data_IF_263808546957
#
_entry.id   IF_263808546957
#
_cell.length_a   1.000
_cell.length_b   1.000
_cell.length_c   1.000
_cell.angle_alpha   90.00
_cell.angle_beta   90.00
_cell.angle_gamma   90.00
#
_symmetry.space_group_name_H-M   'P 1'
#
loop_
_entity.id
_entity.type
_entity.pdbx_description
1 polymer ?
#
# COMPACT_ATOMS: atom_id res chain seq x y z
N UNK A 1 3.09 -5.08 11.03
CA UNK A 1 4.40 -4.65 11.26
C UNK A 1 4.77 -4.15 9.72
N UNK A 2 4.28 -3.46 8.89
CA UNK A 2 4.75 -2.60 7.82
C UNK A 2 3.72 -2.08 6.69
N UNK A 3 3.58 -1.07 5.99
CA UNK A 3 2.38 -0.78 4.91
C UNK A 3 3.50 -0.09 3.61
N UNK A 4 2.85 -0.74 3.05
CA UNK A 4 3.25 -0.80 1.34
C UNK A 4 2.37 0.27 0.35
N UNK A 5 2.23 0.67 -0.38
CA UNK A 5 1.85 1.32 -1.27
C UNK A 5 2.14 1.50 -3.00
N UNK A 6 1.88 1.13 -3.72
CA UNK A 6 2.12 1.28 -4.97
C UNK A 6 0.86 1.81 -5.96
N UNK A 7 1.48 3.00 -6.86
CA UNK A 7 -0.04 3.86 -7.43
C UNK A 7 0.36 3.74 -9.09
N UNK A 8 -0.44 3.36 -10.22
CA UNK A 8 -0.51 3.44 -11.59
C UNK A 8 -1.39 4.46 -12.00
N UNK A 9 -0.54 5.50 -12.56
CA UNK A 9 -1.51 6.73 -13.44
C UNK A 9 -1.13 7.06 -14.58
N UNK A 10 -1.14 7.77 -15.48
CA UNK A 10 -1.51 8.08 -16.61
C UNK A 10 -0.03 8.43 -17.18
N UNK A 11 0.71 9.40 -15.71
CA UNK A 11 1.69 9.38 -16.54
C UNK A 11 2.72 8.71 -15.59
N UNK A 12 2.30 7.50 -15.07
CA UNK A 12 3.97 6.88 -14.19
C UNK A 12 3.14 5.91 -12.59
N UNK A 13 4.08 5.72 -12.32
CA UNK A 13 4.05 4.89 -11.01
C UNK A 13 4.72 5.26 -9.82
N UNK A 14 4.22 5.55 -8.48
CA UNK A 14 4.84 5.88 -7.47
C UNK A 14 4.92 4.87 -6.78
N UNK A 15 5.50 4.65 -5.71
CA UNK A 15 5.82 3.43 -4.95
C UNK A 15 6.44 4.27 -3.60
N UNK A 16 5.79 3.91 -2.28
CA UNK A 16 6.15 3.83 -1.10
C UNK A 16 6.35 2.55 0.28
N UNK A 17 7.50 2.72 1.00
CA UNK A 17 7.47 1.49 1.25
C UNK A 17 8.03 1.97 3.14
N UNK A 18 7.83 1.81 4.09
CA UNK A 18 8.20 1.67 5.68
C UNK A 18 9.12 0.91 5.48
N UNK A 19 9.90 0.87 6.98
CA UNK A 19 11.25 -0.03 7.26
C UNK A 19 11.23 -0.92 8.49
N UNK A 20 10.24 -0.32 9.34
CA UNK A 20 9.89 -1.31 10.72
C UNK A 20 9.66 -2.51 10.05
N UNK A 21 9.97 -3.56 10.60
CA UNK A 21 9.84 -4.94 10.83
C UNK A 21 10.15 -5.62 11.72
N UNK A 22 9.11 -6.69 11.93
CA UNK A 22 9.00 -7.77 13.04
C UNK A 22 9.73 -8.77 12.56
N UNK A 23 10.93 -9.08 13.56
CA UNK A 23 11.85 -9.94 13.06
C UNK A 23 11.75 -10.69 14.29
N UNK A 24 10.83 -10.73 15.16
CA UNK A 24 11.13 -12.07 16.35
C UNK A 24 9.97 -11.82 17.48
N UNK A 25 10.14 -12.23 18.92
CA UNK A 25 9.62 -12.15 19.76
C UNK A 25 10.35 -10.63 20.31
N UNK A 26 10.20 -9.23 20.91
CA UNK A 26 10.45 -8.23 21.07
C UNK A 26 11.76 -7.65 19.72
N UNK A 27 11.97 -8.27 19.31
CA UNK A 27 12.78 -7.81 17.88
C UNK A 27 12.24 -6.96 16.51
N UNK A 28 12.30 -5.53 16.91
CA UNK A 28 11.74 -4.37 16.44
C UNK A 28 13.12 -4.03 15.08
N UNK A 29 13.00 -4.19 14.03
CA UNK A 29 14.47 -3.29 13.51
C UNK A 29 13.90 -2.83 12.14
N UNK A 30 15.01 -2.63 11.67
CA UNK A 30 14.98 -1.77 9.96
C UNK A 30 15.57 -2.67 8.91
N UNK A 31 14.12 -2.90 8.24
CA UNK A 31 14.73 -3.49 6.70
C UNK A 31 14.13 -2.69 5.45
N UNK A 32 14.47 -3.03 4.86
CA UNK A 32 14.27 -2.28 3.44
C UNK A 32 12.79 -3.03 2.76
N UNK A 33 11.82 -2.57 2.64
CA UNK A 33 11.04 -3.40 1.84
C UNK A 33 10.59 -2.79 0.17
N UNK A 34 11.25 -2.31 -0.41
CA UNK A 34 11.73 -2.04 -1.80
C UNK A 34 13.07 -2.35 -2.41
N UNK A 35 12.49 -2.95 -3.92
CA UNK A 35 13.45 -3.78 -4.20
C UNK A 35 12.92 -3.06 -6.08
N UNK A 36 14.33 -2.86 -6.44
CA UNK A 36 14.04 -2.33 -8.03
C UNK A 36 15.24 -3.14 -8.63
N UNK A 37 14.54 -3.29 -9.90
CA UNK A 37 15.05 -4.47 -10.79
C UNK A 37 15.18 -3.43 -12.30
N UNK A 38 16.20 -2.64 -12.81
CA UNK A 38 16.68 -2.16 -13.85
C UNK A 38 17.59 -2.70 -14.81
N UNK A 39 17.54 -1.97 -16.33
CA UNK A 39 18.47 -1.99 -17.26
C UNK A 39 17.46 -1.49 -18.08
N UNK A 40 18.56 0.14 -17.82
CA UNK A 40 18.32 1.24 -18.32
C UNK A 40 18.15 0.96 -19.77
N UNK A 41 16.78 1.66 -20.45
CA UNK A 41 16.46 1.78 -21.69
C UNK A 41 15.87 0.31 -22.41
N UNK A 42 15.77 -0.46 -21.68
CA UNK A 42 15.03 -1.84 -22.02
C UNK A 42 14.13 -2.13 -20.63
N UNK A 43 13.93 -1.79 -19.15
CA UNK A 43 12.70 -2.29 -18.10
C UNK A 43 13.26 -1.78 -17.01
N UNK A 44 12.11 -1.17 -16.34
CA UNK A 44 12.42 -1.01 -14.74
C UNK A 44 11.14 -1.53 -14.47
N UNK A 45 11.34 -2.00 -12.80
CA UNK A 45 10.87 -3.21 -12.45
C UNK A 45 10.99 -2.75 -10.84
N UNK A 46 10.34 -3.08 -9.80
CA UNK A 46 9.56 -2.13 -8.41
C UNK A 46 8.62 -3.42 -8.11
N UNK A 47 9.23 -3.85 -6.81
CA UNK A 47 8.80 -5.19 -6.14
C UNK A 47 9.01 -4.23 -4.62
N UNK A 48 7.11 -4.33 -4.10
CA UNK A 48 7.49 -4.17 -2.49
C UNK A 48 7.04 -5.37 -1.87
N UNK A 49 7.33 -5.37 -0.07
CA UNK A 49 7.31 -6.45 0.51
C UNK A 49 6.09 -6.62 1.49
N UNK A 50 5.45 -7.01 2.29
CA UNK A 50 4.61 -7.32 3.19
C UNK A 50 4.24 -8.72 3.97
N UNK A 51 4.41 -9.07 5.18
CA UNK A 51 4.03 -10.15 5.97
C UNK A 51 5.36 -11.10 6.09
N UNK A 52 5.50 -11.81 6.09
CA UNK A 52 6.63 -12.71 7.27
C UNK A 52 8.04 -12.46 6.38
N UNK A 53 9.06 -11.68 7.30
CA UNK A 53 10.15 -11.48 6.70
C UNK A 53 10.76 -12.06 5.92
N UNK A 54 11.12 -13.56 6.68
CA UNK A 54 11.96 -14.76 6.35
C UNK A 54 11.75 -14.64 4.56
N UNK A 55 10.15 -15.21 4.90
CA UNK A 55 9.50 -15.60 3.51
C UNK A 55 9.77 -14.16 2.39
N UNK A 56 9.30 -13.25 2.50
CA UNK A 56 9.76 -11.87 2.07
C UNK A 56 11.09 -11.75 1.19
N UNK A 57 12.19 -12.42 2.04
CA UNK A 57 13.81 -12.11 1.78
C UNK A 57 14.34 -13.56 0.99
N UNK A 58 13.57 -14.70 1.25
CA UNK A 58 14.05 -15.84 0.68
C UNK A 58 13.33 -15.49 -0.90
N UNK A 59 11.75 -15.05 -0.73
CA UNK A 59 10.97 -14.63 -2.16
C UNK A 59 12.22 -13.89 -3.45
N UNK A 60 12.49 -12.68 -2.90
CA UNK A 60 13.40 -11.54 -3.36
C UNK A 60 15.58 -13.01 -3.51
N UNK A 61 15.53 -13.38 -3.00
CA UNK A 61 16.69 -14.73 -3.65
C UNK A 61 16.62 -15.00 -4.36
N UNK A 62 15.39 -15.93 -4.67
CA UNK A 62 15.00 -16.71 -5.36
C UNK A 62 14.51 -16.29 -6.64
N UNK A 63 14.18 -14.63 -6.63
CA UNK A 63 13.40 -14.23 -7.79
C UNK A 63 14.51 -14.09 -8.62
N UNK A 64 15.72 -14.02 -8.50
CA UNK A 64 17.09 -13.76 -9.33
C UNK A 64 17.27 -14.61 -9.74
N UNK A 65 16.92 -15.99 -9.88
CA UNK A 65 16.90 -17.54 -10.51
C UNK A 65 16.47 -18.46 -10.58
N UNK A 66 14.96 -17.92 -10.45
CA UNK A 66 13.99 -18.06 -10.95
C UNK A 66 13.48 -18.28 -12.03
N UNK A 67 13.03 -19.43 -12.68
CA UNK A 67 12.75 -19.70 -14.11
C UNK A 67 11.56 -20.32 -14.45
N UNK A 68 10.84 -19.63 -15.64
CA UNK A 68 9.70 -20.43 -15.66
C UNK A 68 9.74 -21.26 -17.22
N UNK A 69 9.03 -22.34 -17.08
CA UNK A 69 8.90 -23.13 -18.43
C UNK A 69 8.68 -22.50 -19.75
N UNK A 70 9.42 -22.17 -20.71
CA UNK A 70 8.64 -21.78 -21.69
C UNK A 70 8.56 -22.49 -23.26
N UNK A 71 8.45 -23.93 -22.91
CA UNK A 71 8.33 -24.59 -24.10
C UNK A 71 10.11 -24.79 -24.78
N UNK A 72 10.14 -25.16 -25.89
CA UNK A 72 11.46 -25.13 -26.51
C UNK A 72 11.88 -23.77 -26.79
N UNK A 73 11.54 -22.22 -26.30
CA UNK A 73 12.45 -21.42 -25.83
C UNK A 73 13.17 -21.31 -24.72
N UNK A 74 13.90 -20.36 -24.29
CA UNK A 74 15.06 -20.56 -23.20
C UNK A 74 13.81 -20.05 -22.21
N UNK A 75 14.02 -20.08 -20.74
CA UNK A 75 13.02 -20.35 -19.92
C UNK A 75 12.91 -18.49 -19.30
N UNK A 76 11.89 -18.58 -19.40
CA UNK A 76 11.35 -16.95 -18.37
C UNK A 76 11.63 -17.07 -17.02
N UNK A 77 12.73 -15.77 -17.11
CA UNK A 77 13.25 -15.05 -15.63
C UNK A 77 13.02 -13.66 -15.62
N UNK A 78 12.92 -12.92 -14.52
CA UNK A 78 13.01 -11.53 -14.26
C UNK A 78 13.70 -10.83 -15.46
N UNK A 79 14.65 -10.85 -15.65
CA UNK A 79 15.68 -10.38 -16.70
C UNK A 79 15.37 -10.56 -18.17
N UNK A 80 14.38 -11.62 -18.37
CA UNK A 80 14.59 -12.15 -19.65
C UNK A 80 12.91 -11.73 -20.44
N UNK A 81 11.96 -11.87 -19.17
CA UNK A 81 10.20 -11.37 -19.82
C UNK A 81 10.23 -10.09 -20.09
N UNK A 82 9.52 -10.50 -21.25
CA UNK A 82 8.82 -10.14 -22.49
C UNK A 82 8.00 -9.35 -22.05
N UNK A 83 7.00 -9.28 -21.09
CA UNK A 83 5.79 -8.85 -20.77
C UNK A 83 5.70 -8.54 -18.91
N UNK A 84 5.87 -7.70 -18.49
CA UNK A 84 5.38 -7.48 -17.18
C UNK A 84 4.44 -8.40 -16.24
N UNK A 85 3.48 -8.84 -17.13
CA UNK A 85 2.82 -10.44 -16.86
C UNK A 85 3.23 -11.31 -16.78
N UNK A 86 4.40 -11.45 -17.24
CA UNK A 86 5.37 -13.15 -17.01
C UNK A 86 6.57 -12.21 -16.16
N UNK A 87 6.68 -11.24 -15.84
CA UNK A 87 7.75 -10.90 -14.69
C UNK A 87 6.34 -11.11 -13.49
N UNK A 88 5.44 -11.08 -13.23
CA UNK A 88 4.66 -11.71 -12.67
C UNK A 88 4.72 -12.68 -12.17
N UNK A 89 4.38 -13.67 -13.22
CA UNK A 89 4.52 -14.88 -12.83
C UNK A 89 5.47 -15.56 -12.62
N UNK A 90 6.37 -15.48 -13.01
CA UNK A 90 7.83 -15.74 -12.40
C UNK A 90 7.84 -15.37 -10.86
N UNK A 91 7.81 -14.16 -10.36
CA UNK A 91 7.12 -13.54 -9.31
C UNK A 91 6.47 -14.87 -8.76
N UNK A 92 5.28 -14.99 -8.97
CA UNK A 92 4.31 -16.09 -8.70
C UNK A 92 4.81 -17.12 -8.42
N UNK A 93 5.54 -18.02 -9.14
CA UNK A 93 6.40 -19.02 -9.19
C UNK A 93 7.57 -19.04 -7.99
N UNK A 94 8.38 -18.37 -7.71
CA UNK A 94 9.44 -17.91 -6.60
C UNK A 94 8.50 -18.03 -5.28
N UNK A 95 7.19 -17.47 -5.21
CA UNK A 95 6.42 -16.98 -3.87
C UNK A 95 5.84 -18.95 -3.70
N UNK A 96 5.58 -19.57 -4.53
CA UNK A 96 4.84 -20.83 -4.55
C UNK A 96 6.45 -22.15 -4.16
N UNK A 97 7.59 -21.67 -4.91
CA UNK A 97 8.52 -22.35 -4.26
C UNK A 97 9.18 -22.03 -3.40
N UNK A 98 9.17 -21.11 -2.53
CA UNK A 98 9.29 -21.16 -0.61
C UNK A 98 8.00 -21.22 -0.09
N UNK A 99 6.61 -21.55 -0.65
CA UNK A 99 5.76 -22.45 0.33
C UNK A 99 6.09 -23.44 0.14
N UNK A 100 6.55 -24.26 -0.87
CA UNK A 100 6.83 -25.99 -1.15
C UNK A 100 8.15 -26.54 -0.41
N UNK A 101 8.99 -25.21 0.09
CA UNK A 101 10.04 -25.11 0.53
C UNK A 101 10.09 -24.98 2.15
N UNK A 102 9.13 -24.45 2.79
CA UNK A 102 8.74 -23.89 3.96
C UNK A 102 7.41 -24.11 4.29
N UNK A 103 6.43 -24.09 3.86
CA UNK A 103 5.02 -23.99 4.11
C UNK A 103 4.28 -25.05 5.09
N UNK A 104 5.18 -26.12 4.74
CA UNK A 104 4.68 -27.44 5.62
C UNK A 104 5.17 -27.54 7.08
N UNK A 105 6.87 -26.77 7.27
CA UNK A 105 7.40 -26.81 8.48
C UNK A 105 6.80 -25.09 9.51
N UNK A 106 6.48 -24.25 8.57
CA UNK A 106 5.67 -22.69 8.78
C UNK A 106 4.45 -23.61 9.44
N UNK A 107 3.72 -24.31 9.23
CA UNK A 107 2.67 -25.30 9.67
C UNK A 107 2.57 -25.80 10.60
N UNK A 108 3.47 -26.65 10.92
CA UNK A 108 3.64 -27.68 12.34
C UNK A 108 4.72 -26.54 13.35
N UNK A 109 4.87 -25.37 13.31
CA UNK A 109 5.17 -24.39 13.69
C UNK A 109 4.17 -24.07 14.45
N UNK A 110 3.08 -23.88 14.02
CA UNK A 110 1.37 -22.66 14.37
C UNK A 110 2.02 -21.53 13.73
N UNK A 111 2.88 -21.58 12.83
CA UNK A 111 3.16 -20.00 11.86
C UNK A 111 2.33 -20.07 10.40
N UNK A 112 1.51 -19.20 10.03
CA UNK A 112 0.84 -18.78 8.56
C UNK A 112 2.05 -18.27 7.88
N UNK A 113 1.74 -19.27 6.57
CA UNK A 113 2.92 -18.69 5.29
C UNK A 113 2.16 -17.52 4.69
N UNK A 114 2.25 -16.23 4.96
CA UNK A 114 2.18 -15.05 5.28
C UNK A 114 3.23 -14.10 4.53
N UNK A 115 2.79 -14.11 2.99
CA UNK A 115 3.50 -13.00 2.26
C UNK A 115 2.39 -12.31 1.12
N UNK A 116 2.68 -10.77 0.83
CA UNK A 116 1.95 -10.41 0.05
C UNK A 116 2.90 -9.34 -0.71
N UNK A 117 2.83 -8.69 -1.92
CA UNK A 117 3.75 -7.67 -2.82
C UNK A 117 3.16 -7.09 -3.77
N UNK A 118 3.40 -6.26 -4.01
CA UNK A 118 3.07 -4.76 -4.71
C UNK A 118 4.87 -5.32 -5.75
N UNK A 119 4.05 -5.61 -7.07
CA UNK A 119 5.12 -5.84 -8.16
C UNK A 119 4.82 -4.80 -9.45
N UNK A 120 5.37 -3.87 -9.99
CA UNK A 120 5.38 -2.89 -10.89
C UNK A 120 6.49 -2.33 -11.47
N UNK A 121 5.78 -1.86 -12.72
CA UNK A 121 6.91 -1.56 -13.72
C UNK A 121 6.76 -1.20 -15.08
N UNK A 122 7.65 -0.97 -16.22
CA UNK A 122 7.45 -1.16 -17.13
C UNK A 122 8.82 -1.83 -18.34
N UNK A 123 8.17 -2.53 -19.12
CA UNK A 123 9.30 -3.60 -19.86
C UNK A 123 9.05 -3.36 -21.39
N UNK A 124 10.17 -2.45 -22.15
CA UNK A 124 10.30 -2.01 -23.59
C UNK A 124 9.15 -0.88 -24.15
N UNK A 125 8.34 -1.23 -25.04
CA UNK A 125 7.39 -0.68 -25.06
C UNK A 125 6.07 -0.51 -24.82
N UNK A 126 5.65 -1.62 -23.90
CA UNK A 126 4.48 -1.92 -23.00
C UNK A 126 4.09 -0.96 -22.48
N UNK A 127 2.91 -0.66 -22.04
CA UNK A 127 2.38 0.12 -20.96
C UNK A 127 2.92 0.04 -19.70
N UNK A 128 2.53 0.56 -18.69
CA UNK A 128 3.35 0.36 -17.57
C UNK A 128 2.28 -0.34 -16.40
N UNK A 129 2.36 -1.35 -15.80
CA UNK A 129 1.44 -2.45 -15.30
C UNK A 129 1.55 -2.73 -13.76
N UNK A 130 0.84 -2.78 -12.63
CA UNK A 130 1.32 -2.85 -11.34
C UNK A 130 0.15 -4.01 -11.21
N UNK A 131 0.59 -4.54 -10.12
CA UNK A 131 -0.14 -5.79 -9.88
C UNK A 131 0.69 -6.07 -7.92
N UNK A 132 -1.03 -7.08 -7.91
CA UNK A 132 -0.86 -7.25 -5.89
C UNK A 132 -0.82 -8.41 -6.37
N UNK A 133 0.30 -9.35 -5.95
CA UNK A 133 0.54 -10.81 -5.50
C UNK A 133 0.37 -11.34 -4.37
N UNK A 134 -0.41 -12.27 -3.74
CA UNK A 134 -0.98 -13.21 -2.98
C UNK A 134 0.58 -14.28 -2.38
N UNK A 135 -0.08 -14.46 -1.21
CA UNK A 135 0.59 -16.11 -0.80
C UNK A 135 0.54 -17.04 -1.34
N UNK A 136 -0.12 -17.23 -1.84
CA UNK A 136 -0.47 -18.38 -3.22
C UNK A 136 -0.01 -18.25 -4.22
N UNK A 137 0.71 -17.73 -4.73
CA UNK A 137 1.32 -17.01 -5.82
C UNK A 137 0.49 -16.26 -7.40
N UNK A 138 -0.67 -16.04 -6.97
CA UNK A 138 -1.32 -15.81 -7.97
C UNK A 138 -1.83 -14.33 -8.06
N UNK A 139 -2.59 -13.69 -8.35
CA UNK A 139 -2.10 -12.08 -8.74
C UNK A 139 -3.23 -11.58 -9.21
N UNK A 140 -3.49 -10.24 -9.27
CA UNK A 140 -4.38 -9.41 -9.98
C UNK A 140 -3.98 -7.61 -9.70
N UNK A 141 -4.09 -7.14 -11.07
CA UNK A 141 -3.80 -5.89 -12.13
C UNK A 141 -4.66 -4.55 -11.96
N UNK A 142 -3.82 -3.73 -11.25
CA UNK A 142 -4.30 -2.01 -11.75
C UNK A 142 -4.64 -1.76 -13.00
N UNK A 143 -6.06 -1.57 -12.65
CA UNK A 143 -7.07 -1.06 -13.67
C UNK A 143 -7.37 0.28 -13.34
N UNK A 144 -7.99 1.28 -14.78
CA UNK A 144 -8.06 2.90 -14.84
C UNK A 144 -9.16 2.88 -13.05
N UNK A 145 -9.99 1.61 -12.58
CA UNK A 145 -10.67 2.07 -11.75
C UNK A 145 -10.20 1.91 -9.95
N UNK A 146 -9.16 1.00 -10.37
CA UNK A 146 -8.78 0.92 -9.12
C UNK A 146 -7.12 0.85 -9.08
N UNK A 147 -6.73 2.31 -9.19
CA UNK A 147 -4.97 2.47 -9.78
C UNK A 147 -4.03 2.44 -8.85
N UNK A 148 -4.56 1.88 -7.56
CA UNK A 148 -3.66 1.85 -7.13
C UNK A 148 -3.93 0.02 -5.65
N UNK A 149 -2.33 -0.39 -5.30
CA UNK A 149 -2.53 -1.42 -4.26
C UNK A 149 -2.07 -0.84 -3.12
N UNK A 150 -2.32 -1.56 -1.98
CA UNK A 150 -1.66 -1.07 -0.52
C UNK A 150 -1.38 -2.62 0.16
N UNK A 151 -0.11 -2.94 0.72
CA UNK A 151 -0.31 -4.24 1.88
C UNK A 151 0.25 -3.77 2.89
N UNK A 152 0.17 -4.84 3.99
CA UNK A 152 0.57 -4.85 5.55
C UNK A 152 -0.66 -3.72 5.86
N UNK A 153 -0.52 -2.36 7.22
CA UNK A 153 -1.29 -1.91 8.09
C UNK A 153 -2.22 -0.60 6.97
N UNK A 154 -3.04 -1.48 5.90
CA UNK A 154 -3.52 -0.31 5.05
C UNK A 154 -4.44 0.70 5.33
N UNK A 155 -5.50 0.46 6.09
CA UNK A 155 -6.77 0.84 6.18
C UNK A 155 -6.30 2.38 7.00
N UNK A 156 -5.78 2.60 7.48
CA UNK A 156 -5.68 4.03 8.24
C UNK A 156 -5.46 5.49 6.80
N UNK A 157 -4.16 4.75 6.19
CA UNK A 157 -3.83 5.29 5.13
C UNK A 157 -4.80 5.72 4.06
N UNK A 158 -5.61 4.49 3.64
CA UNK A 158 -6.53 4.54 2.56
C UNK A 158 -7.67 5.71 2.35
N UNK A 159 -8.42 6.10 3.30
CA UNK A 159 -9.35 7.69 3.11
C UNK A 159 -8.58 8.81 2.12
N UNK A 160 -7.28 9.00 3.13
CA UNK A 160 -6.98 9.66 1.74
C UNK A 160 -6.72 9.46 0.62
N UNK A 161 -5.98 8.27 -0.04
CA UNK A 161 -5.93 7.94 -1.54
C UNK A 161 -7.36 7.69 -2.34
N UNK A 162 -8.49 6.95 -1.36
CA UNK A 162 -9.65 6.92 -1.93
C UNK A 162 -9.97 8.64 -2.53
N UNK A 163 -10.03 9.58 -1.90
CA UNK A 163 -10.37 11.39 -2.30
C UNK A 163 -9.51 11.45 -3.06
N UNK A 164 -8.39 11.49 -3.31
CA UNK A 164 -7.34 12.58 -3.88
C UNK A 164 -6.79 11.79 -5.24
N UNK A 165 -6.12 9.95 -5.48
CA UNK A 165 -5.87 9.76 -6.55
C UNK A 165 -7.21 9.17 -7.38
N UNK A 166 -7.25 9.69 -8.65
CA UNK A 166 -7.20 9.05 -10.18
C UNK A 166 -6.63 8.75 -11.05
N UNK A 167 -6.68 8.37 -12.41
CA UNK A 167 -5.53 8.24 -13.38
C UNK A 167 -4.64 9.35 -13.43
N UNK A 168 -6.04 10.13 -13.71
CA UNK A 168 -5.09 11.65 -14.63
C UNK A 168 -4.18 12.45 -13.35
N UNK A 169 -4.11 11.71 -11.99
CA UNK A 169 -3.11 12.97 -10.87
C UNK A 169 -1.86 13.10 -11.33
N UNK A 170 -1.49 14.12 -11.51
CA UNK A 170 0.06 14.32 -11.13
C UNK A 170 1.01 13.37 -10.45
N UNK A 171 2.52 12.99 -11.00
CA UNK A 171 3.26 12.55 -9.99
C UNK A 171 3.66 13.26 -9.09
N UNK A 172 3.88 14.51 -8.79
CA UNK A 172 3.85 15.00 -7.47
C UNK A 172 3.21 15.20 -6.30
N UNK A 173 1.47 15.70 -6.99
CA UNK A 173 0.91 15.24 -6.22
C UNK A 173 0.12 14.10 -5.55
N UNK A 174 0.59 12.51 -6.56
CA UNK A 174 0.59 11.44 -5.80
C UNK A 174 1.61 10.89 -4.96
N UNK A 175 2.75 11.68 -5.00
CA UNK A 175 3.75 11.47 -3.86
C UNK A 175 3.42 12.07 -2.71
N UNK A 176 2.94 13.49 -2.86
CA UNK A 176 2.70 14.24 -1.88
C UNK A 176 1.50 13.20 -1.43
N UNK A 177 0.21 12.55 -2.03
CA UNK A 177 -0.79 11.77 -1.30
C UNK A 177 -0.33 10.36 -0.56
N UNK A 178 0.40 9.77 -1.39
CA UNK A 178 1.01 8.25 -0.58
C UNK A 178 2.06 8.92 0.88
N UNK A 179 2.70 10.04 1.12
CA UNK A 179 3.47 10.33 1.77
C UNK A 179 2.40 11.08 3.29
N UNK A 180 1.10 11.99 2.84
CA UNK A 180 -0.09 11.68 3.75
C UNK A 180 -0.85 10.77 4.18
N UNK A 181 -0.84 9.83 3.50
CA UNK A 181 -1.43 8.55 3.61
C UNK A 181 -0.56 7.68 5.02
N UNK A 182 1.05 7.50 4.28
CA UNK A 182 1.61 7.18 5.58
C UNK A 182 2.02 8.14 6.78
N UNK A 183 1.89 9.37 6.81
CA UNK A 183 1.79 10.05 8.24
C UNK A 183 0.43 9.35 9.02
N UNK A 184 -0.92 9.73 8.59
CA UNK A 184 -1.67 8.85 8.78
C UNK A 184 -1.41 7.52 9.52
N UNK A 185 -0.81 6.91 9.29
CA UNK A 185 -0.65 5.72 9.33
C UNK A 185 0.50 5.36 10.48
N UNK A 186 1.35 5.75 10.46
CA UNK A 186 2.23 6.30 11.54
C UNK A 186 1.59 6.81 13.09
N UNK A 187 0.97 7.62 12.72
CA UNK A 187 0.74 8.52 14.06
C UNK A 187 -0.57 7.09 14.41
N UNK A 188 -1.32 6.26 13.27
CA UNK A 188 -2.74 5.33 14.32
C UNK A 188 -1.83 3.85 14.75
N UNK A 189 -0.39 3.25 14.07
CA UNK A 189 0.04 1.96 14.15
C UNK A 189 1.08 2.35 14.55
N UNK A 190 1.81 1.65 15.63
CA UNK A 190 3.05 1.97 16.16
C UNK A 190 3.91 0.70 14.77
N UNK A 191 3.43 -0.22 14.31
CA UNK A 191 4.04 -1.36 13.52
C UNK A 191 4.34 -0.79 12.16
N UNK A 192 4.29 0.59 12.22
CA UNK A 192 4.60 0.99 10.80
C UNK A 192 5.85 1.82 11.34
N UNK A 193 6.70 2.27 10.80
CA UNK A 193 8.01 3.05 11.05
C UNK A 193 8.71 3.69 9.38
N UNK A 194 9.36 4.80 10.39
CA UNK A 194 10.55 5.47 9.44
C UNK A 194 11.85 4.63 9.29
N UNK A 195 13.15 4.56 8.39
CA UNK A 195 12.96 5.54 7.32
C UNK A 195 11.71 5.26 6.61
N UNK A 196 11.50 5.79 5.45
CA UNK A 196 10.66 5.12 4.28
C UNK A 196 11.72 5.14 2.57
N UNK A 197 10.83 4.62 2.03
CA UNK A 197 11.56 4.09 0.47
C UNK A 197 10.69 5.25 -0.14
N UNK A 198 10.68 6.03 -0.79
CA UNK A 198 9.81 6.83 -1.65
C UNK A 198 10.40 6.75 -3.30
N UNK A 199 9.84 6.50 -4.30
CA UNK A 199 10.35 6.05 -6.00
C UNK A 199 9.21 6.71 -6.74
N UNK A 200 9.62 7.60 -7.30
CA UNK A 200 8.60 8.01 -8.51
C UNK A 200 9.18 7.51 -9.93
N UNK A 201 8.34 7.21 -10.61
CA UNK A 201 8.97 6.71 -12.26
C UNK A 201 8.28 7.13 -13.05
N UNK A 202 8.67 8.26 -14.50
CA UNK A 202 7.53 8.49 -15.18
C UNK A 202 7.51 7.74 -16.58
N UNK A 203 6.53 7.62 -17.25
CA UNK A 203 6.22 6.92 -17.90
C UNK A 203 7.67 6.76 -18.97
N UNK A 204 7.79 5.45 -19.83
CA UNK A 204 8.48 5.34 -20.56
C UNK A 204 10.31 6.04 -20.41
N UNK A 205 10.11 5.94 -19.20
CA UNK A 205 11.97 6.24 -19.13
C UNK A 205 12.76 5.02 -19.10
N UNK A 206 12.10 4.01 -18.59
CA UNK A 206 13.07 2.88 -18.41
C UNK A 206 14.16 2.89 -17.57
N UNK A 207 13.86 3.65 -16.77
CA UNK A 207 15.19 4.19 -15.91
C UNK A 207 14.20 4.67 -14.07
N UNK A 208 15.02 4.52 -13.22
CA UNK A 208 14.49 5.29 -12.05
C UNK A 208 15.60 6.80 -11.75
N UNK A 209 15.08 7.66 -11.69
CA UNK A 209 15.74 8.92 -11.50
C UNK A 209 15.51 9.02 -9.88
N UNK A 210 13.94 9.12 -9.68
CA UNK A 210 13.59 9.94 -8.50
C UNK A 210 13.47 9.13 -7.48
N UNK A 211 14.41 8.30 -6.57
CA UNK A 211 14.67 7.67 -5.47
C UNK A 211 14.88 8.37 -4.57
N UNK A 212 14.51 7.89 -3.11
CA UNK A 212 14.53 8.97 -1.64
C UNK A 212 14.26 7.67 -0.78
N UNK A 213 15.36 7.61 -0.04
CA UNK A 213 14.87 7.53 1.61
C UNK A 213 15.01 8.74 2.52
N UNK A 214 13.68 8.60 3.27
CA UNK A 214 13.09 9.64 4.03
C UNK A 214 13.20 9.03 5.08
N UNK A 215 13.67 9.56 6.18
CA UNK A 215 13.68 9.34 7.59
C UNK A 215 13.20 10.84 8.26
N UNK A 216 13.21 10.67 10.11
CA UNK A 216 12.43 11.81 10.79
C UNK A 216 13.46 13.00 10.78
N UNK A 217 14.94 13.16 10.08
CA UNK A 217 15.07 14.31 10.02
C UNK A 217 14.55 15.30 8.70
N UNK A 218 14.35 14.34 7.43
CA UNK A 218 13.63 15.31 6.21
C UNK A 218 13.04 16.10 6.70
N UNK A 219 13.42 17.57 5.76
CA UNK A 219 12.63 18.97 6.08
C UNK A 219 11.54 18.85 5.43
N UNK A 220 10.84 18.22 4.65
CA UNK A 220 10.03 18.26 3.53
C UNK A 220 9.06 17.18 4.62
N UNK A 221 9.54 15.94 4.90
CA UNK A 221 8.70 15.15 5.57
C UNK A 221 8.34 15.74 7.01
N UNK A 222 8.82 16.71 7.37
CA UNK A 222 8.72 17.21 9.14
C UNK A 222 7.69 17.99 8.52
N UNK A 223 7.71 18.51 7.31
CA UNK A 223 6.48 19.82 6.87
C UNK A 223 5.16 19.53 6.53
N UNK A 224 5.05 17.96 5.81
CA UNK A 224 3.64 17.49 5.54
C UNK A 224 3.80 16.94 6.78
N UNK A 225 3.91 16.79 7.84
CA UNK A 225 3.55 15.44 8.51
C UNK A 225 3.23 16.63 9.71
N UNK A 226 3.33 18.53 9.96
CA UNK A 226 2.91 19.25 10.60
C UNK A 226 2.04 19.95 10.22
N UNK A 227 2.14 20.50 8.49
CA UNK A 227 1.05 20.84 8.06
C UNK A 227 -0.16 20.28 7.85
N UNK A 228 -0.08 19.59 7.19
CA UNK A 228 -1.16 18.33 7.41
C UNK A 228 -1.88 18.35 8.21
N UNK A 229 -1.51 18.05 9.18
CA UNK A 229 -2.00 18.01 10.68
C UNK A 229 -3.00 19.49 11.30
N UNK A 230 -2.66 20.55 11.05
CA UNK A 230 -2.79 21.78 11.04
C UNK A 230 -4.08 21.14 10.25
N UNK A 231 -3.71 22.02 8.66
CA UNK A 231 -5.12 22.04 7.74
C UNK A 231 -5.55 21.30 8.08
N UNK A 232 -5.87 20.14 9.02
CA UNK A 232 -7.51 19.14 8.66
C UNK A 232 -7.76 19.72 10.45
N UNK A 233 -7.19 20.29 11.38
CA UNK A 233 -7.41 20.65 12.35
C UNK A 233 -8.61 22.24 11.71
N UNK A 234 -8.21 22.94 11.24
CA UNK A 234 -7.87 24.33 10.61
C UNK A 234 -9.58 23.94 9.70
N UNK A 235 -9.69 22.92 9.14
CA UNK A 235 -10.66 22.52 8.03
C UNK A 235 -12.20 21.73 8.78
N UNK A 236 -11.92 20.98 10.01
CA UNK A 236 -12.79 20.53 11.25
C UNK A 236 -13.30 21.37 11.82
N UNK A 237 -12.23 22.95 12.14
CA UNK A 237 -13.05 23.98 12.98
C UNK A 237 -13.72 24.70 12.69
N UNK A 238 -13.99 24.70 11.13
CA UNK A 238 -14.40 25.64 10.59
C UNK A 238 -16.15 24.73 9.72
N UNK A 239 -16.02 23.89 10.41
CA UNK A 239 -17.24 23.18 10.01
C UNK A 239 -18.62 23.50 11.29
N UNK A 240 -19.54 24.04 10.98
CA UNK A 240 -20.40 24.02 12.12
C UNK A 240 -20.91 23.41 13.20
N UNK A 241 -21.40 23.93 14.56
CA UNK A 241 -21.40 22.93 15.07
C UNK A 241 -22.59 22.19 15.19
N UNK A 242 -23.25 20.98 15.72
CA UNK A 242 -24.11 20.23 15.59
C UNK A 242 -25.18 20.79 16.34
N UNK A 243 -26.44 21.38 16.19
CA UNK A 243 -27.28 22.12 16.49
C UNK A 243 -28.43 20.82 17.12
N UNK A 244 -28.58 20.63 18.52
CA UNK A 244 -29.47 19.83 19.46
C UNK A 244 -30.68 20.08 19.48
N UNK A 245 -30.97 21.15 19.90
CA UNK A 245 -32.23 21.90 19.74
C UNK A 245 -33.07 21.92 18.04
N UNK A 246 -34.15 21.08 18.43
CA UNK A 246 -34.54 20.56 17.12
C UNK A 246 -36.15 21.95 16.65
N UNK A 247 -35.66 22.89 16.58
CA UNK A 247 -35.76 24.45 15.70
C UNK A 247 -35.37 24.42 14.66
N UNK A 248 -36.18 24.67 13.56
CA UNK A 248 -36.26 24.12 11.95
C UNK A 248 -35.76 25.58 11.47
N UNK A 249 -34.65 26.67 11.99
CA UNK A 249 -34.25 27.45 11.61
C UNK A 249 -32.80 26.80 11.27
N UNK A 250 -31.86 26.12 11.50
CA UNK A 250 -30.93 25.88 11.03
C UNK A 250 -31.03 25.26 9.63
N UNK A 251 -29.95 25.97 9.11
CA UNK A 251 -29.48 25.24 7.90
C UNK A 251 -29.30 24.03 7.44
N UNK A 252 -28.55 23.16 8.35
CA UNK A 252 -27.97 22.13 8.48
C UNK A 252 -28.98 21.48 9.75
N UNK A 253 -30.11 21.03 10.20
CA UNK A 253 -30.24 20.36 11.15
C UNK A 253 -29.69 19.02 11.43
N UNK A 254 -29.22 18.78 12.31
CA UNK A 254 -29.09 17.54 13.33
C UNK A 254 -30.37 16.40 13.94
N UNK A 255 -30.95 17.58 14.13
CA UNK A 255 -32.29 16.57 15.03
C UNK A 255 -33.67 16.41 14.23
N UNK A 256 -33.48 15.70 13.37
CA UNK A 256 -34.78 15.32 12.83
C UNK A 256 -35.34 14.10 12.88
N UNK A 257 -36.59 14.16 12.63
CA UNK A 257 -37.45 12.74 12.96
C UNK A 257 -37.00 11.45 11.84
N UNK A 258 -36.57 10.71 12.00
CA UNK A 258 -36.77 10.07 11.34
C UNK A 258 -37.90 8.36 10.99
N UNK A 259 -38.53 8.56 9.82
CA UNK A 259 -39.60 7.72 9.20
C UNK A 259 -39.29 6.27 10.23
N UNK A 260 -38.07 5.94 9.58
CA UNK A 260 -37.76 4.36 10.02
C UNK A 260 -37.23 4.40 11.44
N UNK A 261 -36.41 4.74 12.10
CA UNK A 261 -35.83 4.45 13.14
C UNK A 261 -35.34 5.90 14.07
N UNK A 262 -37.01 5.88 14.66
CA UNK A 262 -36.77 6.41 16.29
C UNK A 262 -35.44 6.71 17.25
N UNK A 263 -35.60 7.68 17.15
CA UNK A 263 -34.13 8.09 18.56
C UNK A 263 -34.78 7.01 19.73
N UNK A 264 -33.55 6.93 20.55
CA UNK A 264 -33.35 5.81 21.32
C UNK A 264 -33.91 6.70 22.91
N UNK A 265 -35.10 5.75 23.31
CA UNK A 265 -35.70 6.44 24.52
C UNK A 265 -34.81 6.33 25.98
N UNK A 266 -34.83 7.27 26.61
CA UNK A 266 -34.68 7.63 28.02
C UNK A 266 -35.20 6.45 28.92
N UNK A 267 -34.57 5.52 30.03
CA UNK A 267 -35.25 4.99 30.78
C UNK A 267 -34.84 5.60 31.94
N UNK A 268 -36.09 5.87 32.62
CA UNK A 268 -36.16 7.06 33.41
C UNK A 268 -36.33 6.08 34.40
N UNK A 269 -37.08 5.10 35.30
CA UNK A 269 -37.40 4.01 36.46
C UNK A 269 -37.51 3.11 36.23
N UNK A 270 -37.23 1.89 36.90
CA UNK A 270 -37.25 1.12 36.57
C UNK A 270 -38.36 -0.01 36.06
N UNK A 271 -39.54 0.61 35.50
CA UNK A 271 -40.92 0.07 35.30
C UNK A 271 -41.07 0.35 33.45
N UNK A 272 -40.10 1.43 32.84
CA UNK A 272 -39.63 1.31 31.56
C UNK A 272 -38.64 0.39 31.04
N UNK A 273 -39.21 -0.25 30.23
CA UNK A 273 -38.52 -1.14 29.54
C UNK A 273 -38.33 -0.84 27.77
N UNK A 274 -36.97 -1.23 27.29
CA UNK A 274 -36.91 -1.04 26.02
C UNK A 274 -37.39 -1.48 24.79
N UNK A 275 -38.15 -2.85 25.28
CA UNK A 275 -39.09 -3.55 24.49
C UNK A 275 -40.21 -4.12 25.14
#
# INVERSE_FOLDING_TARGET
>A
MTYCVGVKLDAGLVFLSDSRTNAGLDQISTFRKMMVYERPGDRFMVMLSAGNLSISQQVREILQVERLENGDKPPITIWNAESMFDAARVLGSAVRRIYDEDGESLKNAGLDFNTTMIFGGQIGGEAMRLFLVYSAGNFIEATRETCYFQIGESKYGKPVLDRILRPSTPLDEAAKCVLVSMDSTLKSNLSVGLPLDLLVYEAGQLQSQQIICIDEKNPYWRMISGSWGQKLRDAFESIEDPQWDGTAEAAAPLCVESDRYGPMRKITHPGEKIV
#
